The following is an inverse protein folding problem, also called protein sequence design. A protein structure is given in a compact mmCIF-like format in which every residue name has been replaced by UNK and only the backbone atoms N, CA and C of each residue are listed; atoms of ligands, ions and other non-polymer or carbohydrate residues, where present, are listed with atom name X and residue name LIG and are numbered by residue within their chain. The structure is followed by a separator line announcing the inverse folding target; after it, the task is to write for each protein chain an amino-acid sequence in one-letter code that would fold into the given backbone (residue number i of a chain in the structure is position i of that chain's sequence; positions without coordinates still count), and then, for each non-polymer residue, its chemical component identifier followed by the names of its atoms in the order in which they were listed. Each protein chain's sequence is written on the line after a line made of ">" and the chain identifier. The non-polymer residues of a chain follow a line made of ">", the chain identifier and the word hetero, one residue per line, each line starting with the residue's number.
data_IF_055952953925
#
_entry.id   IF_055952953925
#
_cell.length_a   1.000
_cell.length_b   1.000
_cell.length_c   1.000
_cell.angle_alpha   90.00
_cell.angle_beta   90.00
_cell.angle_gamma   90.00
#
_symmetry.space_group_name_H-M   'P 1'
#
loop_
_entity.id
_entity.type
_entity.pdbx_description
1 polymer ?
#
# COMPACT_ATOMS: atom_id res chain seq x y z
N UNK A 1 18.17 -0.11 20.19
CA UNK A 1 18.82 -1.28 18.89
C UNK A 1 18.09 -0.62 17.26
N UNK A 2 18.73 -0.23 16.54
CA UNK A 2 18.17 -0.01 15.33
C UNK A 2 17.22 -0.54 14.83
N UNK A 3 15.87 0.15 14.56
CA UNK A 3 14.78 0.50 13.58
C UNK A 3 15.28 -0.40 13.05
N UNK A 4 14.15 -1.36 12.86
CA UNK A 4 14.26 -2.54 11.43
C UNK A 4 13.57 -1.73 10.22
N UNK A 5 14.41 -1.56 9.31
CA UNK A 5 13.78 -0.90 8.41
C UNK A 5 13.21 -2.01 7.18
N UNK A 6 11.68 -1.47 7.59
CA UNK A 6 11.07 -2.54 6.68
C UNK A 6 10.95 -2.27 5.49
N UNK A 7 10.57 -1.02 4.95
CA UNK A 7 11.01 -0.44 3.36
C UNK A 7 12.44 -1.09 2.65
N UNK A 8 13.27 -1.22 3.04
CA UNK A 8 14.00 -1.86 2.58
C UNK A 8 14.02 -3.16 2.52
N UNK A 9 13.45 -3.89 3.57
CA UNK A 9 13.16 -5.54 3.49
C UNK A 9 11.61 -5.98 2.89
N UNK A 10 11.34 -5.51 3.26
CA UNK A 10 10.02 -5.81 2.41
C UNK A 10 9.23 -5.39 1.03
N UNK A 11 9.07 -3.85 1.01
CA UNK A 11 8.96 -3.40 -0.32
C UNK A 11 10.02 -2.69 -1.60
N UNK A 12 10.81 -3.80 -2.02
CA UNK A 12 11.73 -3.85 -2.73
C UNK A 12 11.31 -2.60 -4.01
N UNK A 13 10.48 -2.66 -4.49
CA UNK A 13 9.63 -1.69 -5.79
C UNK A 13 9.59 -0.22 -4.89
N UNK A 14 9.41 0.16 -3.79
CA UNK A 14 8.76 1.69 -2.90
C UNK A 14 10.07 1.86 -2.76
N UNK A 15 11.33 0.76 -2.27
CA UNK A 15 12.78 1.42 -1.99
C UNK A 15 13.44 1.60 -3.08
N UNK A 16 13.05 1.16 -4.36
CA UNK A 16 13.70 1.29 -5.44
C UNK A 16 13.51 3.12 -5.74
N UNK A 17 12.24 3.50 -5.93
CA UNK A 17 11.82 4.49 -6.12
C UNK A 17 12.35 5.94 -4.94
N UNK A 18 11.81 5.28 -3.67
CA UNK A 18 12.72 5.99 -2.98
C UNK A 18 14.59 6.36 -2.50
N UNK A 19 15.21 5.68 -3.20
CA UNK A 19 16.56 6.40 -3.31
C UNK A 19 16.40 7.42 -4.21
N UNK A 20 15.59 8.20 -5.21
CA UNK A 20 15.24 9.42 -5.21
C UNK A 20 15.11 10.40 -5.22
N UNK A 21 14.85 9.92 -3.77
CA UNK A 21 13.83 11.48 -2.63
C UNK A 21 15.48 11.46 -1.55
N UNK A 22 15.26 12.94 -1.30
CA UNK A 22 16.28 13.60 -0.16
C UNK A 22 15.76 12.62 1.35
N UNK A 23 17.09 12.20 1.43
CA UNK A 23 17.14 11.26 2.58
C UNK A 23 16.11 11.44 3.89
N UNK A 24 16.32 13.00 4.52
CA UNK A 24 15.07 13.31 5.13
C UNK A 24 13.58 12.80 5.00
N UNK A 25 13.39 12.82 3.89
CA UNK A 25 12.42 12.75 3.19
C UNK A 25 12.23 11.29 3.23
N UNK A 26 13.17 10.65 2.26
CA UNK A 26 12.83 9.50 2.82
C UNK A 26 13.05 8.64 4.12
N UNK A 27 13.78 8.71 4.62
CA UNK A 27 13.45 9.11 6.10
C UNK A 27 12.15 8.73 7.09
N UNK A 28 11.33 9.77 6.20
CA UNK A 28 9.92 10.14 6.78
C UNK A 28 9.04 9.27 6.01
N UNK A 29 8.94 8.69 5.08
CA UNK A 29 8.18 7.98 4.00
C UNK A 29 8.42 6.53 4.41
N UNK A 30 9.97 6.01 5.09
CA UNK A 30 10.06 4.85 5.38
C UNK A 30 9.27 4.66 7.13
N UNK A 31 9.18 5.91 7.95
CA UNK A 31 8.72 5.73 9.20
C UNK A 31 7.13 5.57 8.71
N UNK A 32 6.49 5.93 7.76
CA UNK A 32 4.72 6.09 7.79
C UNK A 32 4.77 4.16 7.16
N UNK A 33 5.80 3.76 6.50
CA UNK A 33 6.12 2.25 6.18
C UNK A 33 5.97 1.44 6.78
N UNK A 34 7.31 1.94 7.71
CA UNK A 34 7.31 0.99 8.90
C UNK A 34 6.23 0.66 9.90
N UNK A 35 5.32 2.25 10.75
CA UNK A 35 3.90 1.71 10.89
C UNK A 35 2.75 0.97 10.39
N UNK A 36 2.97 1.20 8.94
CA UNK A 36 1.57 0.58 8.14
C UNK A 36 2.28 -0.86 8.26
N UNK A 37 3.33 -1.36 7.79
CA UNK A 37 3.69 -2.91 7.79
C UNK A 37 3.54 -3.63 9.17
N UNK A 38 4.02 -2.56 10.58
CA UNK A 38 4.19 -3.50 11.51
C UNK A 38 2.08 -3.52 11.80
N UNK A 39 1.37 -2.72 11.07
CA UNK A 39 -0.10 -2.94 11.42
C UNK A 39 -0.49 -4.33 10.40
N UNK A 40 -0.42 -4.36 9.68
CA UNK A 40 -0.43 -5.73 7.96
C UNK A 40 -0.23 -6.79 8.72
N UNK A 41 1.49 -6.74 9.35
CA UNK A 41 1.74 -8.25 10.22
C UNK A 41 0.93 -8.48 11.05
N UNK A 42 0.62 -7.77 11.69
CA UNK A 42 -0.77 -8.28 13.25
C UNK A 42 -1.47 -9.03 12.15
N UNK A 43 -2.09 -8.77 11.37
CA UNK A 43 -3.07 -9.28 10.67
C UNK A 43 -2.83 -10.53 10.00
N UNK A 44 -1.37 -10.48 9.22
CA UNK A 44 -0.72 -11.46 8.85
C UNK A 44 -0.62 -12.82 9.45
N UNK A 45 -0.39 -12.66 11.02
CA UNK A 45 0.33 -13.10 11.54
C UNK A 45 -0.17 -14.92 11.94
N UNK A 46 0.29 -15.92 12.10
CA UNK A 46 -0.54 -17.62 11.98
C UNK A 46 -0.93 -17.42 13.43
N UNK A 47 -1.24 -16.75 14.13
CA UNK A 47 -1.90 -16.77 15.54
C UNK A 47 -3.67 -16.47 15.22
N UNK A 48 -3.99 -17.51 16.31
CA UNK A 48 -5.85 -17.56 15.84
C UNK A 48 -6.15 -16.14 15.72
N UNK A 49 -7.38 -15.93 15.62
CA UNK A 49 -8.11 -15.14 14.82
C UNK A 49 -8.05 -13.71 16.94
N UNK A 50 -8.58 -14.60 17.60
CA UNK A 50 -8.66 -14.26 19.20
C UNK A 50 -7.67 -13.28 19.30
N UNK A 51 -6.37 -13.87 18.90
CA UNK A 51 -4.75 -13.10 20.10
C UNK A 51 -4.25 -12.00 18.24
N UNK A 52 -4.81 -12.62 17.22
CA UNK A 52 -4.30 -11.08 16.45
C UNK A 52 -5.49 -9.80 16.52
N UNK A 53 -6.89 -9.96 17.35
CA UNK A 53 -7.87 -9.10 17.42
C UNK A 53 -7.21 -8.03 19.05
N UNK A 54 -6.98 -9.09 19.82
CA UNK A 54 -6.21 -8.39 20.90
C UNK A 54 -4.55 -7.91 20.77
N UNK A 55 -3.73 -8.47 19.71
CA UNK A 55 -2.33 -7.77 19.47
C UNK A 55 -3.09 -6.00 18.49
N UNK A 56 -4.04 -6.63 17.83
CA UNK A 56 -4.04 -5.32 17.01
C UNK A 56 -4.95 -4.43 17.89
N UNK A 57 -5.84 -4.65 18.35
CA UNK A 57 -6.81 -3.67 19.79
C UNK A 57 -5.12 -3.14 20.60
N UNK A 58 -4.12 -3.97 21.54
CA UNK A 58 -3.04 -3.11 21.99
C UNK A 58 -2.59 -2.19 20.88
N UNK A 59 -1.92 -2.41 20.10
CA UNK A 59 -1.79 -1.98 18.80
C UNK A 59 -2.26 -0.22 18.41
N UNK A 60 -3.83 -0.49 18.06
CA UNK A 60 -4.77 0.71 18.35
C UNK A 60 -4.29 1.47 19.81
N UNK A 61 -4.69 0.65 20.94
CA UNK A 61 -4.54 1.89 22.14
C UNK A 61 -2.72 2.33 22.63
N UNK A 62 -1.83 1.78 22.22
CA UNK A 62 -0.77 2.62 22.05
C UNK A 62 -0.33 3.35 21.17
N UNK A 63 -1.14 3.63 20.08
CA UNK A 63 -1.50 4.89 19.14
C UNK A 63 -2.50 5.97 19.92
N UNK A 64 -3.87 5.11 20.31
CA UNK A 64 -4.52 6.37 21.21
C UNK A 64 -3.94 7.26 21.91
N UNK A 65 -3.18 6.35 23.28
CA UNK A 65 -2.65 7.16 24.29
C UNK A 65 -1.23 7.70 24.11
N UNK A 66 -1.25 7.73 22.59
CA UNK A 66 0.33 8.46 22.22
C UNK A 66 1.55 7.59 23.35
N UNK A 67 1.50 6.13 23.02
CA UNK A 67 2.79 5.76 24.05
C UNK A 67 3.95 5.79 23.32
N UNK A 68 4.80 6.84 23.58
CA UNK A 68 5.82 7.35 22.71
C UNK A 68 7.11 6.18 23.54
N UNK A 69 6.89 5.26 24.14
CA UNK A 69 7.88 4.42 24.58
C UNK A 69 8.12 3.30 23.11
N UNK A 70 6.96 3.12 22.55
CA UNK A 70 7.28 2.70 21.26
C UNK A 70 8.07 3.21 19.80
N UNK A 71 9.02 3.24 19.45
CA UNK A 71 9.23 4.24 18.59
C UNK A 71 8.74 3.68 16.93
N UNK A 72 7.71 2.77 16.97
CA UNK A 72 7.28 3.18 15.87
C UNK A 72 5.57 4.21 16.22
N UNK A 73 5.43 3.69 17.42
CA UNK A 73 4.52 4.72 17.26
C UNK A 73 4.66 6.28 17.69
N UNK A 74 5.71 6.55 18.32
CA UNK A 74 6.52 7.94 18.28
C UNK A 74 6.72 8.37 17.23
N UNK A 75 7.43 7.78 15.97
CA UNK A 75 7.61 7.71 14.62
C UNK A 75 6.41 8.64 13.67
N UNK A 76 5.24 7.82 14.11
CA UNK A 76 4.33 7.88 13.13
C UNK A 76 3.47 9.54 13.81
N UNK A 77 3.44 9.65 15.26
CA UNK A 77 3.07 10.95 15.67
C UNK A 77 4.08 12.11 15.61
N UNK A 78 5.12 11.62 15.06
CA UNK A 78 5.92 12.99 14.99
C UNK A 78 6.10 13.27 13.42
N UNK A 79 5.57 12.27 12.42
CA UNK A 79 5.18 12.57 11.34
C UNK A 79 3.29 13.18 10.95
N UNK A 80 2.72 12.90 11.67
CA UNK A 80 1.27 13.26 11.86
C UNK A 80 1.43 14.24 12.31
N UNK A 81 2.39 15.47 13.30
CA UNK A 81 2.68 16.57 13.92
C UNK A 81 2.95 17.10 13.01
N UNK A 82 4.32 16.97 12.30
CA UNK A 82 5.26 17.68 11.22
C UNK A 82 4.27 17.97 9.82
N UNK A 83 3.19 17.08 9.72
CA UNK A 83 2.99 17.18 8.20
C UNK A 83 1.49 17.33 8.23
N UNK A 84 0.82 17.95 9.55
CA UNK A 84 -0.47 18.09 9.51
C UNK A 84 -1.52 16.72 9.01
N UNK A 85 -1.11 15.73 9.32
CA UNK A 85 -1.95 14.40 8.91
C UNK A 85 -2.91 14.59 9.70
N UNK A 86 -4.16 14.28 9.39
CA UNK A 86 -5.95 13.73 10.44
C UNK A 86 -5.29 12.62 10.81
N UNK A 87 -5.69 12.45 12.18
CA UNK A 87 -5.91 10.91 12.67
C UNK A 87 -6.93 10.28 11.99
N UNK A 88 -7.89 11.00 11.63
CA UNK A 88 -9.12 9.93 10.92
C UNK A 88 -8.37 9.45 10.07
N UNK A 89 -7.63 9.78 9.07
CA UNK A 89 -7.17 9.07 8.22
C UNK A 89 -6.17 7.35 9.20
N UNK A 90 -5.70 7.66 9.93
CA UNK A 90 -5.06 6.43 10.21
C UNK A 90 -6.42 5.64 11.02
N UNK A 91 -7.58 6.58 11.30
CA UNK A 91 -8.40 5.25 11.87
C UNK A 91 -9.04 5.00 10.38
N UNK A 92 -9.27 5.14 8.96
CA UNK A 92 -9.69 4.61 8.25
C UNK A 92 -8.67 3.57 7.61
N UNK A 93 -7.35 3.72 8.12
CA UNK A 93 -6.43 2.68 7.47
C UNK A 93 -6.56 1.15 8.71
N UNK A 94 -6.97 1.66 9.92
CA UNK A 94 -6.92 0.78 10.87
C UNK A 94 -8.25 0.02 10.57
N UNK A 95 -9.29 0.38 10.46
CA UNK A 95 -10.72 -0.05 9.48
C UNK A 95 -10.45 -1.07 8.57
N UNK A 96 -9.19 -0.56 7.57
CA UNK A 96 -9.11 -1.51 6.76
C UNK A 96 -8.48 -2.74 7.36
N UNK A 97 -6.95 -2.40 8.22
CA UNK A 97 -6.68 -3.95 8.64
C UNK A 97 -7.19 -4.71 9.39
N UNK A 98 -8.23 -4.31 9.93
CA UNK A 98 -8.84 -4.65 10.98
C UNK A 98 -10.08 -5.67 10.18
N UNK A 99 -10.24 -5.32 8.73
CA UNK A 99 -11.47 -5.87 8.42
C UNK A 99 -10.68 -7.55 7.69
N UNK A 100 -9.29 -7.91 7.73
CA UNK A 100 -8.70 -8.58 7.17
C UNK A 100 -8.54 -9.77 8.52
N UNK A 101 -8.68 -9.14 9.63
CA UNK A 101 -8.50 -9.89 11.33
C UNK A 101 -10.08 -10.79 10.93
N UNK A 102 -10.01 -11.57 10.10
CA UNK A 102 -11.51 -12.87 10.29
C UNK A 102 -10.94 -13.92 9.89
N UNK A 103 -11.57 -15.27 9.77
CA UNK A 103 -11.74 -16.49 9.62
C UNK A 103 -11.60 -16.28 8.23
N UNK A 104 -12.48 -16.22 7.63
CA UNK A 104 -12.57 -15.28 6.59
C UNK A 104 -12.76 -14.33 5.90
N UNK A 105 -12.11 -13.49 4.95
CA UNK A 105 -12.58 -12.39 4.20
C UNK A 105 -13.09 -12.24 2.70
N UNK A 106 -14.13 -11.81 2.15
CA UNK A 106 -14.82 -12.16 1.22
C UNK A 106 -15.76 -10.83 0.65
N UNK A 107 -14.65 -10.23 -0.61
CA UNK A 107 -15.50 -8.86 -1.09
C UNK A 107 -16.52 -9.33 -1.90
N UNK A 108 -17.93 -8.94 -2.13
CA UNK A 108 -18.81 -9.66 -3.65
C UNK A 108 -18.82 -8.53 -4.23
N UNK A 109 -18.53 -7.05 -3.84
CA UNK A 109 -18.91 -5.77 -4.77
C UNK A 109 -17.65 -5.14 -5.11
N UNK A 110 -17.98 -4.39 -6.03
CA UNK A 110 -16.52 -3.44 -6.79
C UNK A 110 -16.43 -2.28 -5.83
N UNK A 111 -17.69 -2.09 -4.99
CA UNK A 111 -17.86 -1.00 -4.41
C UNK A 111 -17.21 -1.40 -2.53
N UNK A 112 -16.93 -2.49 -2.54
CA UNK A 112 -16.43 -3.08 -1.41
C UNK A 112 -14.73 -3.01 -1.88
N UNK A 113 -14.40 -3.50 -2.64
CA UNK A 113 -13.31 -4.04 -3.42
C UNK A 113 -12.76 -2.63 -3.35
N UNK A 114 -13.06 -1.42 -3.44
CA UNK A 114 -13.39 -0.02 -3.74
C UNK A 114 -12.43 0.96 -2.43
N UNK A 115 -13.74 -0.04 -1.34
CA UNK A 115 -13.44 0.92 -0.02
C UNK A 115 -12.37 0.21 0.91
N UNK A 116 -11.99 -0.93 0.48
CA UNK A 116 -10.86 -1.75 0.85
C UNK A 116 -9.82 -1.21 0.16
N UNK A 117 -9.76 -0.94 -0.45
CA UNK A 117 -8.39 -0.47 -1.27
C UNK A 117 -8.20 1.00 -1.26
N UNK A 118 -9.25 1.61 -0.62
CA UNK A 118 -9.17 3.02 -0.42
C UNK A 118 -8.40 2.98 1.44
N UNK A 119 -9.16 2.12 1.82
CA UNK A 119 -8.61 2.04 3.72
C UNK A 119 -7.33 1.61 3.58
N UNK A 120 -6.74 0.48 2.90
CA UNK A 120 -5.45 -0.17 3.57
C UNK A 120 -4.44 0.83 2.16
N UNK A 121 -4.61 1.79 1.70
CA UNK A 121 -3.84 2.09 0.55
C UNK A 121 -3.77 3.40 0.15
N UNK A 122 -5.31 3.61 -0.24
CA UNK A 122 -5.34 4.96 -0.57
C UNK A 122 -5.10 5.83 0.59
N UNK A 123 -5.84 5.48 1.59
CA UNK A 123 -4.96 6.55 2.85
C UNK A 123 -3.62 6.59 3.08
N UNK A 124 -2.82 5.61 2.83
CA UNK A 124 -0.78 5.77 2.85
C UNK A 124 -0.70 6.62 1.68
N UNK A 125 -1.53 6.76 0.54
CA UNK A 125 -1.03 7.65 -0.46
C UNK A 125 -1.41 9.14 0.07
N UNK A 126 -2.23 9.23 0.48
CA UNK A 126 -2.63 10.39 0.93
C UNK A 126 -1.52 10.76 1.92
N UNK A 127 -1.14 9.86 3.00
CA UNK A 127 -0.15 10.43 4.10
C UNK A 127 1.03 10.81 3.66
N UNK A 128 1.30 10.03 2.64
CA UNK A 128 2.73 10.18 1.84
C UNK A 128 2.59 11.26 1.20
N UNK A 129 1.38 11.69 0.52
CA UNK A 129 1.54 13.23 -0.40
C UNK A 129 1.68 14.56 0.84
N UNK A 130 0.99 14.02 2.05
CA UNK A 130 1.04 15.54 2.88
C UNK A 130 3.17 15.22 3.57
N UNK A 131 3.26 13.64 3.62
CA UNK A 131 4.92 14.31 4.00
C UNK A 131 6.15 14.99 2.52
N UNK A 132 5.51 14.92 1.62
CA UNK A 132 5.97 15.61 0.72
C UNK A 132 5.26 17.07 0.39
N UNK A 133 4.45 17.60 0.95
CA UNK A 133 4.37 19.14 1.31
C UNK A 133 3.31 18.91 -0.07
N UNK A 134 2.42 18.26 -0.16
CA UNK A 134 1.29 18.68 -1.35
C UNK A 134 0.00 18.56 -0.57
N UNK A 135 -0.52 19.86 -0.82
CA UNK A 135 -1.98 20.39 0.02
C UNK A 135 -2.88 20.95 -0.92
N UNK A 136 -2.82 20.66 -2.73
CA UNK A 136 -3.90 21.11 -3.24
C UNK A 136 -4.92 19.78 -3.15
N UNK A 137 -5.99 19.76 -3.51
CA UNK A 137 -6.93 19.05 -3.09
C UNK A 137 -7.11 18.05 -4.43
N UNK A 138 -6.94 18.68 -5.47
CA UNK A 138 -7.23 17.64 -6.52
C UNK A 138 -5.57 16.02 -6.63
N UNK A 139 -4.48 17.40 -5.94
CA UNK A 139 -3.51 16.50 -6.14
C UNK A 139 -3.58 15.42 -4.76
N UNK A 140 -4.04 15.68 -3.49
CA UNK A 140 -4.43 14.66 -2.52
C UNK A 140 -5.37 13.75 -2.82
N UNK A 141 -6.46 14.10 -4.10
CA UNK A 141 -7.19 12.79 -4.66
C UNK A 141 -6.69 11.76 -5.32
N UNK A 142 -5.69 12.58 -6.26
CA UNK A 142 -4.64 11.72 -6.91
C UNK A 142 -3.84 10.84 -6.47
N UNK A 143 -3.12 11.17 -5.10
CA UNK A 143 -2.43 10.13 -4.37
C UNK A 143 -3.25 9.11 -3.79
N UNK A 144 -4.24 9.62 -3.14
CA UNK A 144 -5.25 8.56 -2.82
C UNK A 144 -5.44 7.27 -4.45
N UNK A 145 -5.50 7.99 -5.23
CA UNK A 145 -5.97 7.38 -6.73
C UNK A 145 -4.64 6.25 -7.02
N UNK A 146 -3.53 7.19 -6.47
CA UNK A 146 -2.05 6.11 -6.62
C UNK A 146 -2.27 5.06 -5.67
N UNK A 147 -2.51 5.20 -4.78
CA UNK A 147 -2.64 4.08 -3.52
C UNK A 147 -3.90 3.12 -3.89
N UNK A 148 -4.78 3.07 -4.25
CA UNK A 148 -5.73 2.48 -5.00
C UNK A 148 -5.78 1.72 -6.05
N UNK A 149 -4.81 2.34 -6.82
CA UNK A 149 -4.06 1.19 -8.24
C UNK A 149 -3.08 0.38 -7.99
N UNK A 150 -2.16 1.00 -6.86
CA UNK A 150 -1.45 0.08 -6.11
C UNK A 150 -2.26 -1.49 -5.68
N UNK A 151 -2.86 -0.82 -4.52
CA UNK A 151 -3.65 -2.03 -3.38
C UNK A 151 -4.09 -2.90 -5.12
N UNK A 152 -5.07 -2.63 -5.99
CA UNK A 152 -6.19 -3.37 -6.95
C UNK A 152 -4.70 -4.30 -7.84
N UNK A 153 -3.84 -3.57 -8.11
CA UNK A 153 -3.16 -4.57 -8.43
C UNK A 153 -2.05 -5.30 -7.73
N UNK A 154 -1.85 -5.48 -6.29
CA UNK A 154 -1.43 -6.52 -5.20
C UNK A 154 -2.44 -7.29 -5.02
N UNK A 155 -3.93 -6.65 -5.15
CA UNK A 155 -5.02 -8.10 -5.33
C UNK A 155 -4.63 -8.70 -6.15
N UNK A 156 -4.78 -8.11 -7.53
CA UNK A 156 -4.92 -8.77 -9.27
C UNK A 156 -3.31 -10.08 -8.99
N UNK A 157 -1.98 -9.56 -8.51
CA UNK A 157 -0.92 -10.46 -8.26
C UNK A 157 -1.18 -11.63 -6.72
N UNK A 158 -1.80 -11.31 -6.11
CA UNK A 158 -1.70 -12.46 -5.21
C UNK A 158 -2.98 -12.86 -4.88
N UNK A 159 -3.54 -13.27 -5.73
CA UNK A 159 -5.11 -13.97 -5.75
C UNK A 159 -4.84 -15.28 -5.03
N UNK A 160 -3.21 -16.18 -5.13
CA UNK A 160 -3.16 -17.15 -4.86
C UNK A 160 -2.93 -17.41 -3.06
N UNK A 161 -2.09 -16.17 -3.29
CA UNK A 161 -1.55 -16.14 -1.65
C UNK A 161 -2.92 -15.84 -0.71
N UNK A 162 -3.18 -14.90 -1.61
CA UNK A 162 -4.40 -14.32 -0.40
C UNK A 162 -5.40 -15.37 -0.40
N UNK A 163 -5.65 -16.19 -1.29
CA UNK A 163 -6.77 -17.48 -1.08
C UNK A 163 -6.24 -18.46 0.20
N UNK A 164 -4.63 -18.81 0.21
CA UNK A 164 -4.12 -19.62 1.22
C UNK A 164 -4.30 -18.95 2.73
N UNK A 165 -4.40 -17.76 2.69
CA UNK A 165 -5.08 -16.92 3.76
C UNK A 165 -6.11 -16.55 4.40
N UNK A 166 -7.22 -17.84 3.47
CA UNK A 166 -8.76 -17.25 3.63
C UNK A 166 -9.09 -15.82 3.02
N UNK A 167 -8.52 -15.00 2.28
CA UNK A 167 -8.87 -14.00 1.47
C UNK A 167 -9.68 -14.15 0.32
N UNK A 168 -10.53 -13.69 0.12
CA UNK A 168 -10.96 -13.24 -1.60
C UNK A 168 -11.67 -12.52 -1.93
N UNK A 169 -10.54 -11.26 -2.16
CA UNK A 169 -11.10 -10.19 -2.70
C UNK A 169 -11.41 -9.98 -3.91
N UNK A 170 -10.94 -11.00 -4.79
CA UNK A 170 -11.72 -10.98 -6.09
C UNK A 170 -11.62 -12.40 -6.33
N UNK A 171 -12.47 -13.08 -7.30
CA UNK A 171 -12.64 -13.99 -7.32
C UNK A 171 -11.54 -15.02 -8.48
N UNK A 172 -11.13 -16.04 -8.17
CA UNK A 172 -10.12 -16.99 -8.69
C UNK A 172 -10.28 -17.15 -10.10
N UNK A 173 -10.41 -16.24 -11.16
CA UNK A 173 -10.54 -16.52 -12.44
C UNK A 173 -9.68 -15.46 -13.48
N UNK A 174 -9.17 -15.60 -14.29
CA UNK A 174 -8.52 -14.92 -15.17
C UNK A 174 -8.94 -13.38 -15.49
N UNK A 175 -10.32 -13.33 -15.83
CA UNK A 175 -11.18 -12.88 -16.42
C UNK A 175 -11.38 -11.57 -14.84
N UNK A 176 -11.46 -11.66 -13.47
CA UNK A 176 -12.04 -10.95 -12.38
C UNK A 176 -10.23 -10.51 -12.56
N UNK A 177 -9.19 -11.20 -12.26
CA UNK A 177 -8.15 -10.85 -12.42
C UNK A 177 -7.64 -9.39 -13.71
N UNK A 178 -7.83 -9.81 -14.74
CA UNK A 178 -7.70 -8.84 -15.86
C UNK A 178 -8.65 -7.39 -15.71
N UNK A 179 -10.49 -8.08 -15.38
CA UNK A 179 -11.16 -6.92 -14.93
C UNK A 179 -10.23 -5.65 -13.62
N UNK A 180 -9.77 -6.49 -12.75
CA UNK A 180 -9.42 -5.52 -11.92
C UNK A 180 -7.83 -4.74 -12.33
N UNK A 181 -7.03 -5.55 -13.21
CA UNK A 181 -5.90 -4.95 -13.56
C UNK A 181 -6.68 -3.44 -14.57
N UNK A 182 -7.30 -3.77 -15.33
CA UNK A 182 -8.01 -2.64 -16.22
C UNK A 182 -8.44 -1.31 -15.21
N UNK A 183 -9.33 -2.10 -14.16
CA UNK A 183 -9.29 -0.83 -13.01
C UNK A 183 -8.31 0.01 -12.62
N UNK A 184 -7.42 -1.02 -12.50
CA UNK A 184 -6.14 -0.10 -11.58
C UNK A 184 -5.38 0.71 -12.93
N UNK A 185 -5.78 0.42 -13.89
CA UNK A 185 -5.25 1.44 -14.99
C UNK A 185 -5.84 2.66 -15.23
N UNK A 186 -7.37 3.00 -15.06
CA UNK A 186 -8.00 3.48 -14.91
C UNK A 186 -7.42 4.91 -13.72
N UNK A 187 -7.70 4.46 -12.71
CA UNK A 187 -6.85 4.95 -11.33
C UNK A 187 -5.52 5.49 -11.63
N UNK A 188 -4.23 4.67 -11.92
CA UNK A 188 -2.93 4.91 -12.41
C UNK A 188 -3.30 6.42 -13.25
N UNK A 189 -4.42 6.23 -14.29
CA UNK A 189 -4.20 7.39 -15.33
C UNK A 189 -5.14 8.74 -14.76
N UNK A 190 -5.93 8.62 -13.86
CA UNK A 190 -6.98 9.47 -12.63
C UNK A 190 -5.46 10.07 -11.95
N UNK A 191 -4.26 9.25 -11.77
CA UNK A 191 -3.19 10.11 -10.63
C UNK A 191 -2.56 10.49 -11.27
N UNK A 192 -2.30 10.40 -12.68
CA UNK A 192 -0.83 11.24 -13.74
C UNK A 192 -0.62 12.82 -13.47
N UNK A 193 -1.51 12.99 -14.09
CA UNK A 193 -2.59 14.43 -14.08
C UNK A 193 -1.94 15.52 -13.01
N UNK A 194 -2.18 15.19 -11.50
CA UNK A 194 -1.27 16.38 -10.27
C UNK A 194 -0.02 16.07 -10.16
N UNK A 195 0.51 14.95 -10.90
CA UNK A 195 2.11 14.44 -9.93
C UNK A 195 2.81 15.71 -10.82
N UNK A 196 2.43 16.52 -11.31
CA UNK A 196 3.25 17.36 -12.24
C UNK A 196 3.26 18.89 -10.65
N UNK A 197 2.27 18.88 -9.86
CA UNK A 197 2.01 19.79 -8.82
C UNK A 197 2.57 19.77 -7.64
N UNK A 198 3.33 17.78 -7.28
CA UNK A 198 3.99 17.46 -6.62
C UNK A 198 5.77 18.47 -6.56
N UNK A 199 6.24 18.72 -5.46
CA UNK A 199 7.02 19.70 -5.80
C UNK A 199 8.66 18.80 -6.34
N UNK A 200 9.16 19.64 -7.39
CA UNK A 200 10.34 18.84 -8.29
C UNK A 200 11.38 17.77 -7.85
N UNK A 201 11.59 17.79 -6.72
CA UNK A 201 12.30 17.05 -5.50
C UNK A 201 12.05 15.76 -5.32
N UNK A 202 10.64 15.32 -5.25
CA UNK A 202 9.67 14.44 -5.51
C UNK A 202 9.33 13.47 -6.52
N UNK A 203 9.27 14.54 -7.40
CA UNK A 203 8.09 14.36 -8.40
C UNK A 203 8.67 12.71 -9.30
N UNK A 204 10.33 12.75 -9.18
CA UNK A 204 10.42 11.66 -10.08
C UNK A 204 10.29 10.83 -9.64
N UNK A 205 10.70 10.41 -7.78
CA UNK A 205 10.24 9.26 -7.35
C UNK A 205 9.10 8.92 -7.31
N UNK A 206 7.84 9.67 -7.31
CA UNK A 206 6.78 9.22 -7.23
C UNK A 206 6.34 8.58 -9.06
N UNK A 207 7.36 8.81 -10.07
CA UNK A 207 6.62 8.65 -11.47
C UNK A 207 7.49 7.40 -11.45
N UNK A 208 8.34 7.26 -11.15
CA UNK A 208 9.45 5.52 -11.06
C UNK A 208 8.36 4.90 -9.91
N UNK A 209 8.09 4.98 -8.56
CA UNK A 209 6.74 4.05 -8.00
C UNK A 209 5.91 3.80 -9.23
N UNK A 210 5.38 4.80 -9.74
CA UNK A 210 3.99 4.71 -10.28
C UNK A 210 4.42 3.32 -11.85
N UNK A 211 5.24 4.03 -12.19
CA UNK A 211 5.96 3.01 -13.51
C UNK A 211 5.88 1.17 -13.11
N UNK A 212 7.06 1.33 -11.85
CA UNK A 212 7.55 0.08 -11.51
C UNK A 212 6.36 -0.49 -10.98
N UNK A 213 5.47 -0.10 -10.41
CA UNK A 213 4.10 -1.24 -10.15
C UNK A 213 3.15 -1.30 -11.24
N UNK A 214 3.04 -0.29 -12.05
CA UNK A 214 1.73 -0.47 -13.09
C UNK A 214 2.58 -1.50 -14.17
N UNK A 215 3.98 -1.94 -14.39
CA UNK A 215 4.41 -2.78 -14.70
C UNK A 215 4.40 -3.96 -14.52
N UNK A 216 3.59 -4.45 -12.89
CA UNK A 216 3.35 -5.52 -12.46
C UNK A 216 1.90 -5.78 -12.89
N UNK A 217 0.94 -5.46 -13.28
CA UNK A 217 -0.08 -5.50 -14.22
C UNK A 217 -0.07 -5.68 -15.09
N UNK A 218 0.92 -5.00 -15.97
CA UNK A 218 1.54 -5.31 -17.46
C UNK A 218 1.65 -6.76 -17.74
N UNK A 219 2.58 -7.59 -16.91
CA UNK A 219 3.24 -8.63 -16.56
C UNK A 219 2.60 -9.81 -16.21
N UNK A 220 1.16 -9.62 -15.46
CA UNK A 220 0.51 -10.22 -14.72
C UNK A 220 -0.69 -10.78 -16.65
N UNK A 221 -1.35 -9.73 -17.04
CA UNK A 221 -1.96 -9.93 -18.49
C UNK A 221 -1.01 -10.60 -19.84
N UNK A 222 0.06 -10.32 -19.55
CA UNK A 222 0.91 -11.04 -20.66
C UNK A 222 0.74 -12.61 -20.42
N UNK A 223 0.21 -13.23 -19.02
CA UNK A 223 0.37 -14.81 -18.99
C UNK A 223 -0.85 -15.54 -19.79
N UNK A 224 -1.89 -14.33 -20.00
CA UNK A 224 -2.87 -14.58 -21.09
C UNK A 224 -4.10 -15.56 -20.25
N UNK A 225 -4.05 -16.59 -19.28
CA UNK A 225 -5.17 -17.34 -19.04
C UNK A 225 -4.70 -17.46 -17.23
N UNK A 226 -6.04 -18.05 -16.64
CA UNK A 226 -4.95 -18.80 -15.08
C UNK A 226 -4.18 -19.34 -14.80
N UNK A 227 -4.24 -20.67 -15.39
CA UNK A 227 -3.26 -21.60 -15.77
C UNK A 227 -1.27 -21.04 -15.35
N UNK A 228 -1.12 -20.02 -16.28
CA UNK A 228 -0.13 -19.64 -16.77
C UNK A 228 0.04 -18.53 -15.81
N UNK A 229 -0.85 -18.12 -15.58
CA UNK A 229 -0.34 -16.94 -13.84
C UNK A 229 -0.43 -17.94 -13.06
N UNK A 230 -1.03 -18.86 -12.18
CA UNK A 230 -0.82 -19.51 -11.29
C UNK A 230 0.38 -20.68 -11.71
N UNK A 231 0.99 -20.89 -12.50
CA UNK A 231 2.17 -21.60 -12.81
C UNK A 231 3.05 -20.40 -12.73
N UNK A 232 3.26 -19.16 -13.03
CA UNK A 232 4.11 -18.78 -13.30
C UNK A 232 4.90 -17.73 -11.56
N UNK A 233 4.19 -17.93 -9.84
CA UNK A 233 4.17 -17.65 -9.33
C UNK A 233 3.98 -16.31 -9.08
N UNK A 234 4.68 -15.56 -7.70
CA UNK A 234 4.81 -14.49 -7.62
C UNK A 234 5.06 -13.67 -8.54
N UNK A 235 5.01 -12.30 -9.46
CA UNK A 235 5.31 -12.04 -10.57
C UNK A 235 5.68 -10.45 -9.80
N UNK A 236 6.96 -10.37 -10.42
CA UNK A 236 7.62 -9.22 -9.68
C UNK A 236 8.46 -8.39 -10.86
N UNK A 237 8.86 -7.01 -10.59
CA UNK A 237 9.89 -6.36 -11.73
C UNK A 237 10.81 -6.35 -11.08
N UNK A 238 11.87 -7.18 -11.87
CA UNK A 238 13.15 -7.27 -11.36
C UNK A 238 13.97 -5.86 -11.65
N UNK A 239 15.35 -6.11 -11.16
CA UNK A 239 16.16 -4.76 -11.00
C UNK A 239 16.52 -4.36 -12.88
N UNK A 240 16.58 -5.33 -13.63
CA UNK A 240 16.89 -4.88 -15.07
C UNK A 240 15.77 -4.08 -15.54
N UNK A 241 14.71 -4.47 -15.30
CA UNK A 241 13.11 -4.01 -15.32
C UNK A 241 13.16 -2.86 -14.86
N UNK A 242 13.46 -2.42 -13.48
CA UNK A 242 13.29 -1.08 -12.68
C UNK A 242 14.24 -0.29 -13.32
N UNK A 243 15.13 -0.55 -13.67
CA UNK A 243 15.86 0.54 -14.63
C UNK A 243 15.38 0.93 -15.74
N UNK A 244 15.09 -0.10 -16.49
CA UNK A 244 14.13 0.54 -17.93
C UNK A 244 12.95 1.05 -17.76
N UNK A 245 11.83 0.92 -16.18
CA UNK A 245 10.63 2.22 -16.46
C UNK A 245 11.76 3.00 -15.14
N UNK A 246 12.85 3.64 -15.14
CA UNK A 246 12.99 4.91 -14.50
C UNK A 246 13.49 5.63 -15.40
#
# INVERSE_FOLDING_TARGET
>A
MSAKNYLATYAKSFNWAGFFLPKDTYKKCSALYDFCRVADNIADDENTITVKKEKFKKFKDNFENKNFTDPIIKNIWDLIYENNISTKIIHDLFDGINSDIKEQVKLNTKKELLIYSYRVAGTVGLMMAKILKVDKKNSLKSAINLGIAMQLTNISRDVIEDLNNNRIYIDQNFENIKSTIQLSEEFYENSFYSIKEIPLSFRFSILVARRVYRKIGYKILNKKNFENYKKSGKIYVNNTEKIVET
#
